data_IF_994222807233
#
_entry.id   IF_994222807233
#
_cell.length_a   1.000
_cell.length_b   1.000
_cell.length_c   1.000
_cell.angle_alpha   90.00
_cell.angle_beta   90.00
_cell.angle_gamma   90.00
#
_symmetry.space_group_name_H-M   'P 1'
#
loop_
_entity.id
_entity.type
_entity.pdbx_description
1 polymer ?
#
# COMPACT_ATOMS: atom_id res chain seq x y z
N UNK A 1 54.75 -23.91 -21.10
CA UNK A 1 53.45 -23.99 -21.69
C UNK A 1 52.81 -23.74 -20.60
N UNK A 2 51.84 -22.35 -20.61
CA UNK A 2 50.90 -22.13 -19.64
C UNK A 2 49.50 -22.93 -19.50
N UNK A 3 49.22 -23.37 -18.37
CA UNK A 3 47.91 -23.91 -18.22
C UNK A 3 47.56 -23.35 -16.60
N UNK A 4 46.74 -22.35 -16.26
CA UNK A 4 45.90 -21.59 -15.69
C UNK A 4 44.53 -21.94 -14.88
N UNK A 5 44.64 -23.04 -14.37
CA UNK A 5 43.31 -23.76 -13.48
C UNK A 5 42.77 -22.75 -13.43
N UNK A 6 41.63 -22.17 -13.96
CA UNK A 6 40.86 -21.00 -13.57
C UNK A 6 39.49 -21.87 -13.04
N UNK A 7 39.24 -21.43 -11.58
CA UNK A 7 38.04 -21.90 -10.86
C UNK A 7 37.16 -20.97 -11.46
N UNK A 8 35.80 -22.00 -11.59
CA UNK A 8 34.78 -21.64 -12.09
C UNK A 8 34.58 -20.23 -10.90
N UNK A 9 34.44 -18.98 -11.97
CA UNK A 9 33.59 -17.74 -10.70
C UNK A 9 32.41 -18.13 -10.68
N UNK A 10 31.86 -17.84 -9.68
CA UNK A 10 30.42 -18.02 -9.44
C UNK A 10 29.62 -16.73 -10.27
N UNK A 11 29.49 -17.03 -11.76
CA UNK A 11 28.52 -16.28 -12.23
C UNK A 11 26.91 -16.32 -11.67
N UNK A 12 27.08 -14.58 -11.23
CA UNK A 12 25.47 -13.82 -11.42
C UNK A 12 24.24 -15.03 -10.98
N UNK A 13 24.31 -14.83 -9.62
CA UNK A 13 23.02 -14.62 -9.21
C UNK A 13 22.24 -13.51 -9.48
N UNK A 14 21.36 -13.33 -10.65
CA UNK A 14 20.09 -11.99 -10.53
C UNK A 14 19.43 -11.79 -9.45
N UNK A 15 19.98 -11.49 -8.45
CA UNK A 15 19.33 -10.87 -7.29
C UNK A 15 18.41 -9.56 -7.47
N UNK A 16 17.06 -9.41 -7.52
CA UNK A 16 16.41 -8.24 -7.62
C UNK A 16 17.06 -7.30 -6.40
N UNK A 17 17.42 -6.11 -6.99
CA UNK A 17 18.21 -5.16 -6.31
C UNK A 17 16.87 -3.84 -5.71
N UNK A 18 15.80 -4.18 -4.56
CA UNK A 18 14.88 -3.43 -4.30
C UNK A 18 15.23 -1.96 -4.68
N UNK A 19 15.96 -1.43 -4.25
CA UNK A 19 16.21 -0.26 -4.35
C UNK A 19 15.98 0.40 -5.68
N UNK A 20 16.52 -0.45 -6.70
CA UNK A 20 16.59 0.05 -8.52
C UNK A 20 14.98 0.02 -9.23
N UNK A 21 14.51 -0.94 -8.31
CA UNK A 21 12.64 -1.38 -8.57
C UNK A 21 11.86 -0.58 -8.12
N UNK A 22 11.93 -0.34 -6.71
CA UNK A 22 11.05 0.42 -5.53
C UNK A 22 11.48 1.57 -5.44
N UNK A 23 10.01 2.61 -5.53
CA UNK A 23 10.04 3.44 -4.44
C UNK A 23 9.07 4.12 -3.07
N UNK A 24 9.01 3.80 -2.37
CA UNK A 24 8.42 3.72 -1.42
C UNK A 24 7.43 4.93 -0.89
N UNK A 25 6.02 5.10 -0.69
CA UNK A 25 5.58 6.17 -0.67
C UNK A 25 4.58 5.95 0.75
N UNK A 26 5.13 7.19 1.51
CA UNK A 26 4.57 7.08 2.53
C UNK A 26 3.32 8.59 2.72
N UNK A 27 2.24 8.31 2.88
CA UNK A 27 1.21 9.69 3.02
C UNK A 27 0.83 9.74 4.56
N UNK A 28 1.01 10.91 4.89
CA UNK A 28 0.57 11.52 5.88
C UNK A 28 -0.64 12.78 6.43
N UNK A 29 -1.13 12.75 6.88
CA UNK A 29 -2.57 13.95 6.92
C UNK A 29 -2.59 14.43 8.36
N UNK A 30 -3.30 15.21 8.78
CA UNK A 30 -3.06 15.81 10.02
C UNK A 30 -4.03 15.10 10.61
N UNK A 31 -2.92 14.45 12.08
CA UNK A 31 -3.53 13.58 13.05
C UNK A 31 -3.61 14.47 14.13
N UNK A 32 -4.36 13.31 15.24
CA UNK A 32 -3.90 13.72 16.84
C UNK A 32 -3.16 13.63 17.56
N UNK A 33 -2.24 12.98 17.04
CA UNK A 33 -0.80 12.40 17.59
C UNK A 33 0.45 13.77 17.34
N UNK A 34 -0.09 14.71 16.22
CA UNK A 34 0.85 16.11 15.76
C UNK A 34 1.26 16.77 17.19
N UNK A 35 2.45 17.28 17.21
CA UNK A 35 3.74 17.15 16.29
C UNK A 35 4.19 16.25 16.10
N UNK A 36 4.03 15.63 16.88
CA UNK A 36 5.38 14.04 17.49
C UNK A 36 5.56 13.07 16.38
N UNK A 37 6.90 12.93 15.88
CA UNK A 37 7.46 11.85 14.78
C UNK A 37 7.17 10.64 14.71
N UNK A 38 6.83 9.71 16.82
CA UNK A 38 7.25 8.66 16.33
C UNK A 38 6.55 7.77 16.13
N UNK A 39 5.17 8.09 15.45
CA UNK A 39 4.22 7.27 14.83
C UNK A 39 5.18 6.72 13.14
N UNK A 40 5.33 7.35 12.47
CA UNK A 40 6.28 7.32 11.55
C UNK A 40 7.73 6.81 11.83
N UNK A 41 8.08 7.47 12.48
CA UNK A 41 9.25 6.41 13.36
C UNK A 41 9.93 5.02 13.45
N UNK A 42 8.46 4.86 14.08
CA UNK A 42 8.10 3.36 14.18
C UNK A 42 7.42 2.42 12.90
N UNK A 43 6.85 3.34 11.78
CA UNK A 43 7.03 2.56 10.63
C UNK A 43 8.26 2.69 9.96
N UNK A 44 8.52 3.64 9.80
CA UNK A 44 10.59 3.65 9.02
C UNK A 44 10.86 2.24 9.88
N UNK A 45 11.19 2.46 11.01
CA UNK A 45 11.80 0.99 11.55
C UNK A 45 11.43 -0.30 11.25
N UNK A 46 10.13 -0.48 10.81
CA UNK A 46 9.25 -1.30 11.00
C UNK A 46 9.93 -2.03 8.95
N UNK A 47 10.84 -1.34 8.47
CA UNK A 47 10.95 -1.97 7.35
C UNK A 47 12.02 -2.50 7.34
N UNK A 48 12.95 -2.21 8.50
CA UNK A 48 13.99 -3.22 9.15
C UNK A 48 13.68 -5.07 8.99
N UNK A 49 12.19 -5.14 9.18
CA UNK A 49 11.70 -6.23 8.50
C UNK A 49 11.37 -7.42 7.48
N UNK A 50 11.86 -5.83 6.65
CA UNK A 50 11.97 -6.43 4.87
C UNK A 50 13.14 -5.88 4.25
N UNK A 51 13.69 -6.98 4.07
CA UNK A 51 15.22 -7.31 3.23
C UNK A 51 15.73 -6.09 2.49
N UNK A 52 16.66 -5.20 2.62
CA UNK A 52 16.65 -4.49 1.55
C UNK A 52 15.63 -3.27 1.42
N UNK A 53 14.18 -2.86 2.07
CA UNK A 53 13.42 -1.90 2.12
C UNK A 53 13.90 -0.56 2.79
N UNK A 54 14.92 -0.99 3.93
CA UNK A 54 15.38 0.31 4.25
C UNK A 54 15.88 1.28 3.34
N UNK A 55 16.98 0.86 2.25
CA UNK A 55 17.62 1.04 1.31
C UNK A 55 16.82 1.86 -0.08
N UNK A 56 15.76 1.32 0.32
CA UNK A 56 14.83 2.02 -1.04
C UNK A 56 14.62 3.52 -0.92
N UNK A 57 14.05 4.20 -2.24
CA UNK A 57 14.28 5.77 -2.23
C UNK A 57 13.04 5.77 -1.24
N UNK A 58 12.15 7.11 -0.64
CA UNK A 58 10.82 6.86 0.44
C UNK A 58 10.76 8.68 0.13
N UNK A 59 9.14 8.32 -0.77
CA UNK A 59 8.84 9.89 -0.57
C UNK A 59 7.19 10.08 0.27
N UNK A 60 7.37 10.78 1.01
CA UNK A 60 6.67 11.17 2.38
C UNK A 60 5.98 11.91 1.75
N UNK A 61 4.78 11.88 1.86
CA UNK A 61 3.65 13.25 1.20
C UNK A 61 2.77 13.37 2.32
N UNK A 62 2.84 15.11 2.60
CA UNK A 62 1.78 15.50 3.71
C UNK A 62 0.55 16.26 2.87
N UNK A 63 -0.10 15.14 2.96
CA UNK A 63 -1.12 15.92 2.34
C UNK A 63 -1.85 17.74 3.28
N UNK A 64 -2.91 18.44 2.02
CA UNK A 64 -3.11 19.51 3.00
C UNK A 64 -4.28 19.14 3.52
N UNK A 65 -4.53 20.81 4.25
CA UNK A 65 -5.80 20.67 4.97
C UNK A 65 -6.91 21.42 4.21
N UNK A 66 -8.10 21.62 5.12
CA UNK A 66 -8.72 22.96 5.53
C UNK A 66 -9.16 23.31 6.72
N UNK A 67 -8.63 24.79 6.93
CA UNK A 67 -9.09 25.69 8.17
C UNK A 67 -10.83 25.40 8.42
N UNK A 68 -11.16 25.09 9.75
CA UNK A 68 -12.29 25.14 10.03
C UNK A 68 -12.77 25.31 11.37
N UNK A 69 -13.73 25.55 11.94
CA UNK A 69 -14.18 25.72 13.05
C UNK A 69 -13.95 24.42 13.97
N UNK A 70 -14.33 23.27 13.64
CA UNK A 70 -14.50 21.85 14.00
C UNK A 70 -13.57 21.20 13.20
N UNK A 71 -12.60 20.09 14.06
CA UNK A 71 -11.63 18.85 13.42
C UNK A 71 -12.46 17.96 12.90
N UNK A 72 -12.31 17.36 11.61
CA UNK A 72 -12.55 16.38 11.01
C UNK A 72 -11.55 15.98 9.47
N UNK A 73 -10.21 14.75 10.67
CA UNK A 73 -9.27 14.11 9.90
C UNK A 73 -9.68 13.71 8.49
N UNK A 74 -10.68 12.72 8.58
CA UNK A 74 -11.02 11.95 7.48
C UNK A 74 -11.21 13.38 6.34
N UNK A 75 -11.46 14.29 6.19
CA UNK A 75 -12.45 15.42 5.25
C UNK A 75 -11.31 16.38 4.81
N UNK A 76 -9.83 16.10 5.87
CA UNK A 76 -8.93 17.12 6.28
C UNK A 76 -9.26 18.32 6.54
N UNK A 77 -9.97 18.48 7.53
CA UNK A 77 -10.65 19.94 8.16
C UNK A 77 -9.80 19.62 9.65
N UNK A 78 -9.12 20.94 9.89
CA UNK A 78 -8.29 20.95 11.19
C UNK A 78 -8.97 22.46 11.80
N UNK A 79 -8.98 22.72 12.49
CA UNK A 79 -8.65 23.92 13.86
C UNK A 79 -7.51 24.66 13.93
N UNK A 80 -7.36 25.52 14.42
CA UNK A 80 -6.18 26.14 15.07
C UNK A 80 -4.89 25.51 15.17
N UNK A 81 -5.20 24.66 16.68
CA UNK A 81 -4.69 24.02 17.02
C UNK A 81 -3.77 22.89 16.16
N UNK A 82 -4.63 22.11 15.87
CA UNK A 82 -4.25 21.23 14.65
C UNK A 82 -3.49 21.16 13.69
N UNK A 83 -3.38 22.69 13.30
CA UNK A 83 -2.77 23.16 12.35
C UNK A 83 -1.54 23.56 12.81
N UNK A 84 -1.21 24.31 13.63
CA UNK A 84 -0.17 24.46 14.12
C UNK A 84 0.93 23.13 14.52
N UNK A 85 -0.09 22.23 15.23
CA UNK A 85 1.22 21.08 15.30
C UNK A 85 1.40 19.99 14.24
N UNK A 86 0.60 19.84 12.96
CA UNK A 86 0.65 19.75 11.73
C UNK A 86 1.92 20.58 10.99
N UNK A 87 1.67 21.93 11.10
CA UNK A 87 3.25 22.85 10.16
C UNK A 87 4.54 22.01 11.04
N UNK A 88 4.23 22.05 12.68
CA UNK A 88 6.00 21.73 13.76
C UNK A 88 5.59 20.65 13.10
N UNK A 89 4.73 19.36 13.13
CA UNK A 89 5.30 18.10 12.52
C UNK A 89 6.00 18.19 10.90
N UNK A 90 5.11 18.73 10.32
CA UNK A 90 5.97 18.98 8.69
C UNK A 90 7.47 19.75 9.06
N UNK A 91 8.15 20.44 9.58
CA UNK A 91 9.13 21.19 9.75
C UNK A 91 10.34 20.04 10.55
N UNK A 92 9.53 19.37 11.69
CA UNK A 92 10.72 17.97 12.00
C UNK A 92 10.52 17.58 11.31
N UNK A 93 9.65 16.28 10.23
CA UNK A 93 10.29 15.80 9.52
C UNK A 93 11.27 15.97 8.62
N UNK A 94 10.80 17.01 8.08
CA UNK A 94 11.79 17.98 7.22
C UNK A 94 13.54 18.17 7.50
N UNK A 95 13.54 18.16 8.80
CA UNK A 95 15.00 18.41 9.36
C UNK A 95 15.37 17.40 9.36
N UNK A 96 14.61 16.18 9.53
CA UNK A 96 15.55 14.78 9.92
C UNK A 96 15.64 14.14 8.49
N UNK A 97 14.80 14.52 7.68
CA UNK A 97 14.60 14.17 5.92
C UNK A 97 16.10 14.68 5.66
N UNK A 98 16.20 16.12 5.38
CA UNK A 98 17.98 16.95 5.38
C UNK A 98 18.83 16.21 5.81
N UNK A 99 18.78 15.65 6.96
CA UNK A 99 20.18 15.23 7.74
C UNK A 99 20.50 14.15 7.05
N UNK A 100 19.35 13.39 6.58
CA UNK A 100 19.98 11.80 6.07
C UNK A 100 20.50 11.08 6.67
N UNK A 101 19.63 10.97 7.82
CA UNK A 101 20.39 9.61 8.72
C UNK A 101 19.55 8.76 8.96
N UNK A 102 19.89 7.32 9.67
CA UNK A 102 19.35 6.52 10.28
C UNK A 102 17.75 6.02 9.29
N UNK A 103 17.15 6.01 9.97
CA UNK A 103 15.55 5.42 9.40
C UNK A 103 15.05 6.52 8.26
N UNK A 104 15.36 7.66 8.68
CA UNK A 104 15.03 8.87 7.22
C UNK A 104 15.83 9.04 6.19
N UNK A 105 17.09 7.91 5.98
CA UNK A 105 17.99 8.34 4.86
C UNK A 105 17.22 7.96 3.25
N UNK A 106 17.61 8.52 2.42
CA UNK A 106 17.17 8.47 0.87
C UNK A 106 15.43 8.72 0.79
N UNK A 107 14.58 9.66 2.08
CA UNK A 107 13.75 10.01 2.22
C UNK A 107 13.98 11.69 1.41
N UNK A 108 12.36 12.32 0.88
CA UNK A 108 12.34 13.01 0.35
C UNK A 108 10.15 13.82 0.92
N UNK A 109 10.20 15.10 1.35
CA UNK A 109 9.13 14.92 1.75
C UNK A 109 8.50 16.12 0.81
N UNK A 110 7.15 15.36 0.57
CA UNK A 110 6.50 16.46 -0.55
C UNK A 110 5.20 16.63 0.33
N UNK A 111 5.08 17.84 0.39
CA UNK A 111 3.71 19.25 0.75
C UNK A 111 3.06 19.30 0.10
N UNK A 112 1.53 19.27 0.00
CA UNK A 112 0.42 19.46 -0.70
C UNK A 112 -0.31 20.54 0.12
N UNK A 113 -0.79 21.68 -0.63
CA UNK A 113 -1.23 23.26 -0.62
C UNK A 113 -2.04 22.72 0.20
N UNK A 114 -3.01 21.57 -1.29
CA UNK A 114 -4.89 21.67 -0.30
C UNK A 114 -4.57 20.33 -0.26
N UNK A 115 -5.82 19.97 0.85
CA UNK A 115 -6.27 18.54 0.87
C UNK A 115 -6.82 17.74 -0.36
N UNK A 116 -5.64 16.57 -0.45
CA UNK A 116 -5.83 15.72 -1.36
C UNK A 116 -6.73 14.36 -1.28
N UNK A 117 -6.66 14.10 0.17
CA UNK A 117 -6.86 12.62 0.44
C UNK A 117 -5.96 11.54 0.21
N UNK A 118 -6.19 10.42 0.72
CA UNK A 118 -5.42 9.80 0.45
C UNK A 118 -4.47 9.00 -0.82
N UNK A 119 -5.94 8.53 -1.81
CA UNK A 119 -5.37 8.30 -3.12
C UNK A 119 -4.98 9.44 -4.25
N UNK A 120 -5.06 10.45 -3.83
CA UNK A 120 -4.75 11.28 -5.13
C UNK A 120 -3.41 12.42 -4.25
N UNK A 121 -2.90 12.25 -2.87
CA UNK A 121 -1.63 12.19 -2.43
C UNK A 121 -1.04 11.01 -2.86
N UNK A 122 -1.19 9.63 -2.80
CA UNK A 122 -0.40 9.02 -3.99
C UNK A 122 0.02 9.13 -5.56
N UNK A 123 -1.14 9.61 -5.96
CA UNK A 123 -0.90 10.25 -7.11
C UNK A 123 -0.25 11.08 -7.44
N UNK A 124 0.09 12.20 -6.38
CA UNK A 124 0.76 13.42 -6.15
C UNK A 124 2.35 12.91 -6.36
N UNK A 125 2.69 12.16 -5.23
CA UNK A 125 3.81 11.31 -5.16
C UNK A 125 4.33 10.77 -6.53
N UNK A 126 3.45 9.98 -7.67
CA UNK A 126 4.19 9.52 -8.26
C UNK A 126 4.50 10.13 -9.37
N UNK A 127 4.93 11.69 -9.44
CA UNK A 127 5.60 12.28 -10.19
C UNK A 127 7.37 12.51 -9.61
N UNK A 128 7.78 12.11 -8.65
CA UNK A 128 8.81 11.69 -8.29
C UNK A 128 9.30 9.87 -8.07
N UNK A 129 8.43 9.33 -8.31
CA UNK A 129 8.37 7.88 -8.47
C UNK A 129 9.00 7.53 -9.97
N UNK A 130 9.90 7.02 -10.03
CA UNK A 130 10.79 6.67 -11.52
C UNK A 130 11.46 5.10 -11.00
N UNK A 131 11.11 4.14 -10.21
CA UNK A 131 10.94 2.71 -10.76
C UNK A 131 10.00 2.28 -10.99
N UNK A 132 9.74 1.11 -11.64
CA UNK A 132 9.10 0.00 -12.05
C UNK A 132 7.86 -0.16 -11.16
N UNK A 133 8.13 -0.49 -10.04
CA UNK A 133 6.98 -0.53 -8.62
C UNK A 133 6.97 0.79 -7.83
N UNK A 134 5.89 0.98 -7.22
CA UNK A 134 5.88 1.55 -6.01
C UNK A 134 5.15 0.72 -4.85
N UNK A 135 5.83 0.89 -3.11
CA UNK A 135 5.21 0.24 -2.38
C UNK A 135 4.39 1.37 -1.67
N UNK A 136 3.10 1.57 -1.41
CA UNK A 136 2.66 2.59 -0.78
C UNK A 136 2.09 2.26 0.55
N UNK A 137 2.92 2.91 1.85
CA UNK A 137 2.59 2.87 3.13
C UNK A 137 1.79 3.91 3.77
N UNK A 138 0.91 3.33 4.89
CA UNK A 138 0.51 4.72 5.76
C UNK A 138 1.22 5.17 7.26
N UNK A 139 1.16 6.26 7.01
CA UNK A 139 2.14 6.57 8.30
C UNK A 139 2.04 5.98 9.50
N UNK A 140 0.44 5.47 9.91
CA UNK A 140 0.45 4.45 10.99
C UNK A 140 0.43 3.00 10.99
N UNK A 141 1.00 2.60 9.31
CA UNK A 141 0.90 0.88 9.61
C UNK A 141 2.24 0.52 9.49
N UNK A 142 2.51 -0.47 10.43
CA UNK A 142 3.33 -0.86 10.16
C UNK A 142 3.85 -2.52 9.30
N UNK A 143 4.99 -3.49 9.04
CA UNK A 143 5.15 -4.50 9.11
C UNK A 143 5.36 -5.19 10.96
N UNK A 144 4.32 -6.13 10.82
CA UNK A 144 4.71 -7.19 11.86
C UNK A 144 5.67 -8.33 11.95
N UNK A 145 5.85 -8.60 10.54
CA UNK A 145 6.78 -9.83 10.47
C UNK A 145 7.54 -9.15 9.23
N UNK A 146 8.84 -10.47 8.88
CA UNK A 146 9.08 -10.30 7.44
C UNK A 146 8.24 -10.94 6.92
N UNK A 147 8.70 -10.26 5.29
CA UNK A 147 7.90 -10.62 4.02
C UNK A 147 9.07 -10.56 3.11
N UNK A 148 8.73 -11.11 2.13
CA UNK A 148 9.86 -11.39 0.78
C UNK A 148 9.59 -10.62 -0.17
N UNK A 149 9.82 -9.65 -0.69
CA UNK A 149 9.49 -8.77 -1.49
C UNK A 149 9.98 -8.92 -2.85
N UNK A 150 11.26 -9.92 -2.85
CA UNK A 150 11.86 -9.93 -3.70
C UNK A 150 11.15 -11.19 -4.46
N UNK A 151 10.41 -12.14 -3.19
CA UNK A 151 9.74 -13.02 -4.63
C UNK A 151 8.69 -11.88 -4.60
N UNK A 152 7.97 -11.53 -4.38
CA UNK A 152 6.34 -10.68 -4.78
C UNK A 152 7.03 -10.09 -6.16
N UNK A 153 8.15 -9.00 -6.15
CA UNK A 153 8.74 -8.77 -7.45
C UNK A 153 9.36 -9.49 -8.76
N UNK A 154 9.51 -10.73 -8.97
CA UNK A 154 9.80 -11.58 -9.30
C UNK A 154 8.77 -12.07 -9.71
N UNK A 155 7.35 -12.59 -9.36
CA UNK A 155 6.74 -13.39 -9.27
C UNK A 155 5.37 -12.16 -10.17
N UNK A 156 5.15 -10.47 -9.49
CA UNK A 156 4.85 -9.64 -10.76
C UNK A 156 5.37 -9.67 -11.65
N UNK A 157 6.88 -9.43 -12.25
CA UNK A 157 7.84 -9.42 -13.29
C UNK A 157 7.17 -10.72 -14.11
N UNK A 158 7.24 -11.85 -13.88
CA UNK A 158 7.38 -13.24 -14.47
C UNK A 158 5.86 -12.69 -15.65
N UNK A 159 4.73 -12.10 -14.40
CA UNK A 159 3.20 -12.43 -14.85
C UNK A 159 3.14 -11.16 -15.74
N UNK A 160 4.09 -10.19 -16.02
CA UNK A 160 4.09 -8.92 -16.53
C UNK A 160 3.15 -8.06 -16.24
N UNK A 161 2.11 -7.66 -17.54
CA UNK A 161 0.70 -6.85 -17.54
C UNK A 161 -0.43 -7.35 -16.62
N UNK A 162 -0.86 -8.70 -15.99
CA UNK A 162 -1.57 -9.55 -15.44
C UNK A 162 -1.80 -9.17 -13.83
N UNK A 163 -0.59 -8.68 -13.38
CA UNK A 163 -0.29 -8.67 -11.80
C UNK A 163 -0.13 -6.91 -11.61
N UNK A 164 -0.97 -5.87 -11.08
CA UNK A 164 -1.04 -4.34 -11.51
C UNK A 164 -0.53 -4.29 -9.84
N UNK A 165 -1.57 -4.62 -9.32
CA UNK A 165 -1.14 -4.77 -7.70
C UNK A 165 -1.12 -5.48 -6.62
N UNK A 166 -0.66 -5.93 -5.01
CA UNK A 166 -0.48 -6.22 -4.74
C UNK A 166 -0.46 -6.21 -3.20
N UNK A 167 -1.79 -6.55 -2.56
CA UNK A 167 -2.07 -6.28 -1.06
C UNK A 167 -1.44 -7.25 -0.20
N UNK A 168 -0.61 -6.41 1.01
CA UNK A 168 0.44 -6.92 1.39
C UNK A 168 -1.38 -8.13 3.24
N UNK A 169 -0.61 -8.82 3.29
CA UNK A 169 -1.40 -9.43 4.08
C UNK A 169 -2.18 -8.66 5.79
N UNK A 170 -3.77 -8.58 6.08
CA UNK A 170 -3.95 -7.76 7.09
C UNK A 170 -4.96 -8.74 8.04
N UNK A 171 -5.20 -8.35 8.81
CA UNK A 171 -6.63 -8.69 9.99
C UNK A 171 -7.32 -9.35 9.06
N UNK A 172 -7.83 -8.37 8.00
CA UNK A 172 -9.17 -8.70 7.67
C UNK A 172 -8.96 -9.32 6.38
N UNK A 173 -7.96 -9.99 6.31
CA UNK A 173 -7.52 -10.82 5.14
C UNK A 173 -7.15 -12.71 5.46
N UNK A 174 -7.62 -12.71 6.77
CA UNK A 174 -6.77 -14.01 7.24
C UNK A 174 -7.81 -15.35 6.84
N UNK A 175 -9.01 -14.76 6.58
CA UNK A 175 -10.18 -16.15 5.90
C UNK A 175 -10.55 -15.62 4.68
N UNK A 176 -9.62 -15.02 3.69
CA UNK A 176 -10.04 -14.26 2.26
C UNK A 176 -10.52 -15.01 1.05
N UNK A 177 -10.51 -16.01 0.72
CA UNK A 177 -10.83 -17.01 -0.20
C UNK A 177 -12.14 -17.54 0.56
N UNK A 178 -12.64 -17.72 1.56
CA UNK A 178 -13.85 -18.01 2.38
C UNK A 178 -14.60 -16.62 2.57
N UNK A 179 -14.48 -15.80 2.78
CA UNK A 179 -15.27 -14.63 2.76
C UNK A 179 -15.55 -13.70 1.71
N UNK A 180 -14.39 -14.27 0.43
CA UNK A 180 -15.00 -13.65 -0.72
C UNK A 180 -16.21 -14.18 -1.64
N UNK A 181 -15.46 -16.11 -1.46
CA UNK A 181 -16.54 -16.86 -1.58
C UNK A 181 -18.10 -17.21 -1.09
N UNK A 182 -18.37 -16.43 0.11
CA UNK A 182 -19.44 -16.11 0.89
C UNK A 182 -20.17 -14.78 -0.04
N UNK A 183 -18.96 -13.79 -0.06
CA UNK A 183 -20.06 -12.47 -0.28
C UNK A 183 -20.13 -12.61 -1.66
N UNK A 184 -19.84 -13.22 -2.98
CA UNK A 184 -20.06 -13.67 -4.04
C UNK A 184 -20.98 -14.72 -4.22
N UNK A 185 -21.51 -15.45 -2.86
CA UNK A 185 -22.55 -16.01 -2.99
C UNK A 185 -24.14 -14.89 -2.77
N UNK A 186 -23.53 -14.42 -1.96
CA UNK A 186 -24.74 -13.37 -1.25
C UNK A 186 -24.61 -12.70 -2.84
N UNK A 187 -24.09 -12.21 -3.76
CA UNK A 187 -24.81 -11.47 -4.94
C UNK A 187 -25.26 -12.42 -6.08
N UNK A 188 -25.64 -13.43 -5.92
CA UNK A 188 -26.47 -14.53 -6.92
C UNK A 188 -25.31 -15.03 -7.51
N UNK A 189 -24.12 -14.83 -7.29
CA UNK A 189 -23.41 -16.13 -8.40
C UNK A 189 -23.64 -17.41 -8.16
N UNK A 190 -23.84 -18.14 -8.80
CA UNK A 190 -24.03 -19.79 -8.37
C UNK A 190 -23.28 -20.59 -8.99
N UNK A 191 -22.19 -21.61 -8.54
CA UNK A 191 -21.11 -22.49 -9.43
C UNK A 191 -20.14 -22.14 -9.20
N UNK A 192 -19.40 -23.40 -8.77
CA UNK A 192 -17.46 -23.48 -7.98
C UNK A 192 -17.11 -22.65 -8.98
N UNK A 193 -17.14 -22.71 -10.38
CA UNK A 193 -16.36 -21.98 -11.22
C UNK A 193 -16.28 -20.14 -11.08
N UNK A 194 -17.37 -20.14 -10.87
CA UNK A 194 -17.80 -18.41 -10.73
C UNK A 194 -17.27 -17.93 -9.44
N UNK A 195 -16.86 -18.68 -8.02
CA UNK A 195 -16.77 -18.00 -6.84
C UNK A 195 -15.76 -18.58 -6.71
N UNK A 196 -14.27 -19.46 -7.56
CA UNK A 196 -13.84 -19.94 -7.00
C UNK A 196 -12.44 -19.16 -6.75
N UNK A 197 -12.19 -18.14 -5.65
CA UNK A 197 -11.11 -17.87 -6.07
C UNK A 197 -9.59 -18.43 -5.71
N UNK A 198 -9.74 -19.29 -5.23
CA UNK A 198 -8.53 -20.21 -5.10
C UNK A 198 -7.87 -20.56 -6.72
N UNK A 199 -8.80 -21.47 -7.42
CA UNK A 199 -9.00 -21.74 -9.09
C UNK A 199 -8.28 -20.84 -9.50
N UNK A 200 -8.36 -19.51 -9.09
CA UNK A 200 -7.56 -18.71 -10.14
C UNK A 200 -6.39 -17.64 -9.56
N UNK A 201 -6.02 -18.55 -8.26
CA UNK A 201 -4.43 -17.96 -7.69
C UNK A 201 -3.31 -18.65 -8.42
N UNK A 202 -2.69 -17.20 -8.61
CA UNK A 202 -0.94 -17.33 -9.26
C UNK A 202 -0.18 -17.97 -8.39
N UNK A 203 0.46 -19.36 -8.60
CA UNK A 203 1.42 -19.55 -7.88
C UNK A 203 2.69 -18.81 -7.88
N UNK A 204 3.15 -18.32 -6.88
CA UNK A 204 4.70 -17.79 -6.96
C UNK A 204 5.77 -18.67 -6.64
N UNK A 205 5.69 -19.65 -5.47
CA UNK A 205 6.34 -20.42 -5.09
C UNK A 205 5.66 -21.92 -4.46
N UNK A 206 6.11 -22.48 -4.13
CA UNK A 206 5.61 -23.91 -3.33
C UNK A 206 4.31 -23.36 -1.98
N UNK A 207 5.36 -22.13 -1.57
CA UNK A 207 4.46 -22.04 -0.22
C UNK A 207 3.85 -20.43 -0.53
N UNK A 208 3.57 -19.68 -1.42
CA UNK A 208 2.91 -18.66 -1.40
C UNK A 208 2.48 -18.43 -3.30
N UNK A 209 1.73 -18.12 -2.87
CA UNK A 209 0.82 -17.20 -4.26
C UNK A 209 -0.19 -16.23 -3.86
N UNK A 210 -0.55 -15.60 -5.02
CA UNK A 210 -1.40 -14.22 -5.23
C UNK A 210 -2.50 -14.92 -5.24
N UNK A 211 -3.64 -14.23 -4.59
CA UNK A 211 -5.06 -14.34 -4.60
C UNK A 211 -5.64 -13.51 -5.03
N UNK A 212 -6.75 -13.57 -6.21
CA UNK A 212 -7.68 -12.40 -6.94
C UNK A 212 -8.45 -11.68 -5.46
N UNK A 213 -7.71 -10.01 -5.36
CA UNK A 213 -8.28 -9.39 -4.74
C UNK A 213 -9.09 -8.37 -5.17
N UNK A 214 -10.36 -8.76 -4.87
CA UNK A 214 -11.71 -9.02 -5.19
C UNK A 214 -12.52 -7.47 -4.92
N UNK A 215 -11.60 -6.72 -4.14
CA UNK A 215 -11.48 -5.27 -3.27
C UNK A 215 -10.19 -4.28 -3.60
N UNK A 216 -10.30 -2.60 -3.81
CA UNK A 216 -9.01 -2.40 -3.57
C UNK A 216 -9.10 -1.89 -2.20
N UNK A 217 -7.96 -1.93 -1.15
CA UNK A 217 -7.67 -1.89 0.35
C UNK A 217 -6.75 -0.68 0.00
N UNK A 218 -6.87 0.10 0.75
CA UNK A 218 -6.44 1.53 1.25
C UNK A 218 -5.15 1.14 2.24
N UNK A 219 -4.71 0.11 2.24
CA UNK A 219 -3.98 -1.03 3.01
C UNK A 219 -2.82 -0.87 2.57
N UNK A 220 -1.17 -1.47 3.05
CA UNK A 220 0.53 -1.33 2.59
C UNK A 220 0.22 -2.35 0.97
N UNK A 221 0.67 -1.85 0.39
CA UNK A 221 0.64 -2.71 -0.77
C UNK A 221 1.73 -2.33 -2.08
N UNK A 222 2.37 -3.03 -2.83
CA UNK A 222 3.35 -3.30 -4.05
C UNK A 222 2.13 -2.97 -5.35
N UNK A 223 3.06 -2.52 -5.91
CA UNK A 223 2.03 -1.41 -7.36
C UNK A 223 2.93 -1.54 -8.48
N UNK A 224 2.53 -1.80 -9.98
CA UNK A 224 3.33 -1.04 -10.61
C UNK A 224 3.33 0.06 -11.02
N UNK A 225 3.99 0.95 -10.77
CA UNK A 225 4.30 2.07 -10.97
C UNK A 225 3.58 2.84 -12.37
N UNK A 226 3.28 2.30 -13.69
CA UNK A 226 2.71 1.79 -14.90
C UNK A 226 1.03 2.00 -14.44
N UNK A 227 0.94 1.04 -13.72
CA UNK A 227 -0.54 0.56 -13.75
C UNK A 227 -1.70 1.77 -12.82
N UNK A 228 -1.06 2.49 -11.67
CA UNK A 228 -1.14 3.60 -11.25
C UNK A 228 -1.54 4.53 -12.29
N UNK A 229 -0.42 4.58 -13.20
CA UNK A 229 -0.43 5.79 -13.76
C UNK A 229 -1.55 5.75 -14.97
N UNK A 230 -1.22 4.57 -15.57
CA UNK A 230 -2.65 4.22 -16.71
C UNK A 230 -3.65 3.76 -16.67
N UNK A 231 -3.93 3.05 -15.55
CA UNK A 231 -5.02 2.34 -14.99
C UNK A 231 -5.88 2.79 -14.13
N UNK A 232 -5.29 2.88 -12.99
CA UNK A 232 -6.33 3.70 -11.58
C UNK A 232 -6.25 5.32 -11.80
N UNK A 233 -5.46 6.20 -12.18
CA UNK A 233 -5.86 7.40 -12.52
C UNK A 233 -5.92 7.77 -14.19
N UNK A 234 -5.17 6.67 -15.04
CA UNK A 234 -5.63 6.95 -16.11
C UNK A 234 -6.42 6.84 -17.41
N UNK A 235 -7.38 5.48 -16.62
CA UNK A 235 -8.18 4.83 -17.14
C UNK A 235 -9.88 5.84 -17.57
N UNK A 236 -10.36 5.82 -18.62
CA UNK A 236 -11.97 6.51 -18.87
C UNK A 236 -12.84 5.32 -19.02
N UNK A 237 -13.96 5.66 -18.67
CA UNK A 237 -14.82 4.47 -18.89
C UNK A 237 -16.22 5.77 -19.18
N UNK A 238 -16.88 4.86 -20.02
CA UNK A 238 -18.16 5.56 -20.11
C UNK A 238 -19.13 4.77 -19.24
N UNK A 239 -19.89 5.83 -18.32
CA UNK A 239 -20.65 5.78 -17.19
C UNK A 239 -22.42 5.09 -18.19
N UNK A 240 -22.46 4.68 -19.25
CA UNK A 240 -23.83 5.03 -19.69
C UNK A 240 -24.67 6.20 -20.23
N UNK A 241 -24.18 7.37 -19.53
CA UNK A 241 -24.63 8.45 -20.49
C UNK A 241 -23.73 9.07 -21.58
N UNK A 242 -22.79 8.19 -22.31
CA UNK A 242 -22.37 9.00 -23.45
C UNK A 242 -21.32 9.74 -23.04
N UNK A 243 -20.77 9.57 -21.60
CA UNK A 243 -19.40 10.68 -21.33
C UNK A 243 -18.41 9.57 -20.95
N UNK A 244 -17.17 9.99 -21.33
CA UNK A 244 -15.93 9.44 -20.62
C UNK A 244 -15.53 9.97 -19.37
N UNK A 245 -15.58 9.24 -18.40
CA UNK A 245 -15.17 9.56 -16.72
C UNK A 245 -14.34 8.37 -16.50
N UNK A 246 -13.35 9.19 -15.39
CA UNK A 246 -12.17 8.52 -14.92
C UNK A 246 -12.91 7.72 -14.03
N UNK A 247 -11.91 6.49 -13.67
CA UNK A 247 -12.53 5.65 -12.40
C UNK A 247 -12.20 6.34 -10.88
N UNK A 248 -11.60 7.37 -11.10
CA UNK A 248 -11.30 7.77 -9.75
C UNK A 248 -11.13 9.52 -10.20
N UNK A 249 -11.79 10.51 -9.70
CA UNK A 249 -11.53 11.41 -9.53
C UNK A 249 -11.19 12.58 -8.30
N UNK A 250 -10.55 13.87 -8.12
CA UNK A 250 -10.44 13.92 -6.90
C UNK A 250 -11.00 14.29 -6.14
N UNK A 251 -10.89 13.96 -5.00
CA UNK A 251 -12.14 13.52 -3.55
C UNK A 251 -12.93 12.30 -3.64
N UNK A 252 -12.30 11.33 -4.66
CA UNK A 252 -12.85 9.88 -4.28
C UNK A 252 -12.11 9.15 -3.55
N UNK A 253 -12.58 8.06 -3.17
CA UNK A 253 -11.52 6.98 -2.56
C UNK A 253 -11.70 5.90 -3.83
N UNK A 254 -10.26 5.56 -4.13
CA UNK A 254 -10.16 4.37 -4.60
C UNK A 254 -10.57 3.36 -4.15
N UNK A 255 -10.70 3.06 -2.89
CA UNK A 255 -11.69 1.62 -2.43
C UNK A 255 -13.14 1.68 -2.96
N UNK A 256 -13.52 2.84 -2.90
CA UNK A 256 -15.07 3.00 -3.51
C UNK A 256 -15.12 2.56 -5.07
N UNK A 257 -14.79 3.77 -5.55
CA UNK A 257 -14.87 3.45 -7.30
C UNK A 257 -14.33 2.34 -8.02
N UNK A 258 -13.15 1.98 -7.55
CA UNK A 258 -11.98 1.13 -8.16
C UNK A 258 -13.11 -0.09 -7.98
N UNK A 259 -13.24 -0.47 -6.33
CA UNK A 259 -13.84 -2.02 -5.67
C UNK A 259 -15.59 -2.11 -6.17
N UNK A 260 -16.35 -0.97 -6.51
CA UNK A 260 -17.62 -1.02 -6.73
C UNK A 260 -17.72 -1.19 -8.12
N UNK A 261 -16.82 -0.72 -9.23
CA UNK A 261 -16.87 -0.99 -10.53
C UNK A 261 -16.07 -2.19 -10.51
N UNK A 262 -15.33 -2.93 -9.67
CA UNK A 262 -14.86 -4.66 -10.40
C UNK A 262 -15.96 -4.98 -9.52
N UNK A 263 -16.58 -5.30 -8.35
CA UNK A 263 -17.43 -5.55 -7.82
C UNK A 263 -18.49 -5.97 -8.91
N UNK A 264 -18.87 -5.13 -9.56
CA UNK A 264 -20.09 -5.00 -10.71
C UNK A 264 -19.95 -5.79 -11.98
N UNK A 265 -18.81 -5.89 -12.59
CA UNK A 265 -17.75 -6.55 -13.82
C UNK A 265 -18.12 -8.09 -13.45
N UNK A 266 -17.47 -8.20 -11.93
CA UNK A 266 -17.33 -9.74 -11.43
C UNK A 266 -19.01 -10.61 -11.32
N UNK A 267 -19.47 -9.44 -10.70
CA UNK A 267 -21.26 -10.02 -10.62
C UNK A 267 -21.77 -10.21 -12.00
N UNK A 268 -21.47 -9.54 -13.05
CA UNK A 268 -22.23 -9.79 -14.67
C UNK A 268 -21.18 -10.72 -15.09
N UNK A 269 -20.09 -11.04 -14.80
CA UNK A 269 -19.16 -11.90 -15.81
C UNK A 269 -18.59 -13.45 -15.24
N UNK A 270 -19.05 -13.35 -13.62
CA UNK A 270 -18.20 -14.00 -12.93
C UNK A 270 -17.09 -13.06 -12.56
N UNK A 271 -16.10 -14.74 -12.27
CA UNK A 271 -14.21 -14.60 -11.61
C UNK A 271 -13.64 -14.27 -13.11
N UNK A 272 -14.00 -14.57 -13.83
CA UNK A 272 -12.76 -14.36 -15.42
C UNK A 272 -12.58 -12.62 -15.35
N UNK A 273 -13.58 -12.06 -15.24
CA UNK A 273 -14.18 -10.51 -15.10
C UNK A 273 -12.36 -10.27 -14.44
N UNK A 274 -12.47 -11.05 -13.25
CA UNK A 274 -10.70 -10.16 -12.44
C UNK A 274 -9.88 -9.83 -13.13
N UNK A 275 -9.63 -10.61 -14.08
CA UNK A 275 -8.31 -10.44 -14.62
C UNK A 275 -8.36 -8.86 -15.23
N UNK A 276 -9.07 -8.36 -15.94
CA UNK A 276 -9.37 -6.52 -16.29
C UNK A 276 -8.76 -5.65 -14.78
N UNK A 277 -8.91 -6.34 -13.93
CA UNK A 277 -8.82 -5.20 -13.02
C UNK A 277 -7.36 -5.54 -12.06
N UNK A 278 -6.44 -6.38 -12.59
CA UNK A 278 -5.06 -7.10 -12.18
C UNK A 278 -4.75 -6.76 -10.49
N UNK A 279 -5.68 -6.86 -9.91
CA UNK A 279 -5.33 -6.48 -8.09
C UNK A 279 -5.35 -7.67 -7.53
N UNK A 280 -4.39 -8.01 -6.84
CA UNK A 280 -3.60 -9.29 -5.98
C UNK A 280 -3.85 -9.28 -4.49
N UNK A 281 -3.62 -10.33 -3.67
CA UNK A 281 -3.51 -10.29 -2.29
C UNK A 281 -2.33 -11.56 -2.23
N UNK A 282 -1.26 -11.01 -1.77
CA UNK A 282 0.18 -12.00 -1.60
C UNK A 282 -1.28 -12.65 -0.34
N UNK A 283 -0.43 -14.04 -0.71
CA UNK A 283 -0.94 -15.18 0.53
C UNK A 283 0.17 -16.09 0.71
N UNK A 284 0.95 -15.79 1.62
CA UNK A 284 2.23 -17.05 2.43
C UNK A 284 1.69 -17.96 3.57
N UNK A 285 0.47 -18.42 3.76
CA UNK A 285 -0.06 -19.31 4.68
C UNK A 285 0.33 -18.87 6.09
N UNK A 286 0.93 -17.48 6.47
CA UNK A 286 0.84 -16.65 7.36
C UNK A 286 0.32 -15.99 8.21
N UNK A 287 0.39 -15.27 8.86
CA UNK A 287 -0.45 -13.87 9.49
C UNK A 287 -0.21 -13.07 9.17
N UNK A 288 -1.55 -11.95 9.79
CA UNK A 288 -0.92 -10.45 9.16
C UNK A 288 0.53 -10.10 9.39
N UNK A 289 0.59 -9.41 7.59
CA UNK A 289 1.97 -8.77 7.42
C UNK A 289 2.04 -7.36 8.18
N UNK A 290 0.53 -6.77 7.81
CA UNK A 290 0.84 -5.19 8.35
C UNK A 290 -0.38 -4.64 9.34
N UNK A 291 0.01 -4.09 10.19
CA UNK A 291 -1.39 -3.59 11.09
C UNK A 291 -0.71 -2.01 11.77
N UNK A 292 -2.52 -1.27 11.81
CA UNK A 292 -2.03 -0.01 12.29
C UNK A 292 -1.91 0.15 13.52
N UNK A 293 -0.85 1.34 13.73
CA UNK A 293 -0.40 0.84 15.46
C UNK A 293 -1.56 2.05 16.05
N UNK A 294 -2.29 1.53 17.30
CA UNK A 294 -3.16 2.43 17.47
C UNK A 294 -2.61 3.03 18.28
N UNK A 295 -2.59 4.63 18.27
CA UNK A 295 -2.37 5.85 18.98
C UNK A 295 -2.92 5.95 20.42
N UNK A 296 -3.62 4.90 20.43
CA UNK A 296 -4.17 4.90 22.10
C UNK A 296 -3.36 3.85 23.37
N UNK A 297 -2.85 3.01 22.34
CA UNK A 297 -2.24 2.14 23.61
C UNK A 297 -0.61 2.51 23.93
N UNK A 298 0.02 3.43 22.67
CA UNK A 298 1.35 4.15 22.83
C UNK A 298 0.84 5.51 23.88
N UNK A 299 -0.25 6.04 24.83
CA UNK A 299 -0.43 6.87 25.38
C UNK A 299 -0.12 6.11 27.06
N UNK A 300 -0.99 4.70 27.06
CA UNK A 300 -0.21 3.91 27.88
C UNK A 300 0.36 3.53 28.26
N UNK A 301 1.70 3.31 27.21
CA UNK A 301 3.01 2.78 27.86
C UNK A 301 4.37 3.77 28.38
N UNK A 302 3.62 4.76 27.69
CA UNK A 302 4.62 5.66 28.36
C UNK A 302 4.12 6.60 29.51
N UNK A 303 2.66 6.26 29.89
CA UNK A 303 2.32 6.41 31.15
C UNK A 303 2.42 5.68 32.38
N UNK A 304 2.61 4.57 32.44
CA UNK A 304 2.28 3.77 33.04
C UNK A 304 0.94 3.12 34.16
N UNK A 305 0.04 2.98 33.41
CA UNK A 305 -1.00 2.58 34.48
C UNK A 305 -1.29 1.33 33.79
N UNK A 306 -1.17 0.21 34.33
CA UNK A 306 -1.73 -1.00 34.58
C UNK A 306 -3.19 -1.44 34.65
N UNK A 307 -3.92 -0.88 33.55
CA UNK A 307 -5.63 -1.39 33.95
C UNK A 307 -5.57 -2.62 33.48
N UNK A 308 -6.38 -3.45 34.33
CA UNK A 308 -7.00 -4.84 34.27
C UNK A 308 -7.79 -5.27 33.02
N UNK A 309 -7.95 -6.38 32.41
CA UNK A 309 -8.42 -7.27 32.07
C UNK A 309 -9.61 -7.51 33.12
N UNK A 310 -10.89 -7.67 32.12
CA UNK A 310 -12.63 -8.23 32.36
C UNK A 310 -12.94 -8.44 31.42
N UNK A 311 -12.65 -9.97 30.99
CA UNK A 311 -13.51 -10.62 30.38
C UNK A 311 -14.90 -10.39 28.67
#
# INVERSE_FOLDING_TARGET
MESPTGSPSRDSQDGVDLREKLTIVITTSPASDHPETNLIDLVLKSFELVEGLSDCKKVIVCDGYRIWKDCNFRNGRVDEIRLRNYEEYKSNIKKMSERSEGLWQHSTIMELTEHHGFGFAVKSALDLVHTDYVCVVQHDRTFMRPVDFVEILQGMEKEGDRVGYVLLPTSSTRNYAHAQRTRLGQYGLKGAALIDVEGYAIPLTANSKLLPCLQWYDSTHICRTSFYRNFVFGETRNDGSGQEQRLCCRGDFIEDRFGQAQIKDIQKLGMPAHAKWKTWLYHDGLERAVAHLNGRTFRNESNGVKGKQQD
#
